data_IF_827053554383
#
_entry.id   IF_827053554383
#
_cell.length_a   1.000
_cell.length_b   1.000
_cell.length_c   1.000
_cell.angle_alpha   90.00
_cell.angle_beta   90.00
_cell.angle_gamma   90.00
#
_symmetry.space_group_name_H-M   'P 1'
#
loop_
_entity.id
_entity.type
_entity.pdbx_description
1 polymer ?
#
# COMPACT_ATOMS: atom_id res chain seq x y z
N UNK A 1 15.52 -28.29 13.29
CA UNK A 1 14.40 -27.53 13.93
C UNK A 1 13.54 -27.01 13.48
N UNK A 2 12.82 -27.43 13.96
CA UNK A 2 11.18 -27.23 13.57
C UNK A 2 10.88 -25.57 13.52
N UNK A 3 11.13 -24.92 12.35
CA UNK A 3 10.54 -23.22 12.23
C UNK A 3 9.23 -23.20 11.90
N UNK A 4 8.58 -23.33 13.13
CA UNK A 4 7.12 -22.96 13.14
C UNK A 4 6.56 -21.52 13.49
N UNK A 5 6.99 -20.63 12.74
CA UNK A 5 6.53 -19.30 12.90
C UNK A 5 5.39 -18.44 12.19
N UNK A 6 4.38 -19.64 12.17
CA UNK A 6 2.85 -19.32 11.67
C UNK A 6 2.35 -19.10 13.17
N UNK A 7 1.65 -17.72 13.13
CA UNK A 7 0.51 -17.53 14.66
C UNK A 7 2.03 -16.52 15.18
N UNK A 8 3.20 -16.33 14.82
CA UNK A 8 4.05 -15.68 15.16
C UNK A 8 3.56 -14.08 15.12
N UNK A 9 3.90 -13.07 16.32
CA UNK A 9 3.92 -11.43 15.86
C UNK A 9 5.11 -11.69 14.89
N UNK A 10 5.08 -10.47 13.91
CA UNK A 10 6.35 -9.57 12.86
C UNK A 10 6.87 -9.02 13.60
N UNK A 11 8.64 -9.25 13.28
CA UNK A 11 9.42 -8.70 13.20
C UNK A 11 9.35 -6.96 13.14
N UNK A 12 9.39 -6.01 14.59
CA UNK A 12 9.21 -4.79 14.21
C UNK A 12 10.57 -4.21 13.95
N UNK A 13 10.66 -3.13 13.35
CA UNK A 13 12.16 -2.76 13.09
C UNK A 13 11.74 -1.26 12.17
N UNK A 14 12.84 -0.09 12.51
CA UNK A 14 13.00 0.97 12.52
C UNK A 14 14.35 0.99 11.60
N UNK A 15 14.69 1.90 10.45
CA UNK A 15 15.66 2.96 9.79
C UNK A 15 15.82 3.70 10.00
N UNK A 16 16.91 4.45 9.71
CA UNK A 16 17.08 5.96 9.35
C UNK A 16 17.23 6.15 7.75
N UNK A 17 15.98 7.04 7.06
CA UNK A 17 16.00 7.09 5.65
C UNK A 17 15.76 8.81 5.13
N UNK A 18 17.09 9.72 5.08
CA UNK A 18 17.15 11.37 4.99
C UNK A 18 16.46 11.79 5.99
N UNK A 19 17.00 11.24 7.25
CA UNK A 19 16.96 12.13 8.38
C UNK A 19 15.28 11.81 8.86
N UNK A 20 14.62 10.80 8.56
CA UNK A 20 13.08 10.45 9.24
C UNK A 20 13.16 9.07 9.30
N UNK A 21 12.63 8.31 10.39
CA UNK A 21 12.36 7.37 11.03
C UNK A 21 11.11 6.62 10.18
N UNK A 22 11.91 5.28 9.13
CA UNK A 22 10.73 4.87 8.47
C UNK A 22 10.46 3.36 9.22
N UNK A 23 9.21 2.93 9.53
CA UNK A 23 8.99 1.57 10.00
C UNK A 23 8.73 0.42 9.00
N UNK A 24 8.88 -0.63 9.48
CA UNK A 24 8.43 -2.03 9.26
C UNK A 24 8.52 -2.92 9.92
N UNK A 25 7.35 -3.98 8.96
CA UNK A 25 7.57 -5.35 9.74
C UNK A 25 7.62 -6.27 9.16
N UNK A 26 8.13 -7.17 9.67
CA UNK A 26 9.52 -8.63 9.01
C UNK A 26 8.65 -10.06 9.53
N UNK A 27 7.91 -10.60 8.41
CA UNK A 27 6.85 -12.01 8.88
C UNK A 27 7.74 -12.59 8.43
N UNK A 28 8.43 -13.31 9.01
CA UNK A 28 9.86 -14.43 8.98
C UNK A 28 9.04 -15.99 8.58
N UNK A 29 9.41 -16.18 7.25
CA UNK A 29 9.60 -17.73 6.93
C UNK A 29 9.11 -18.73 8.03
N UNK A 30 8.41 -19.47 8.01
CA UNK A 30 8.74 -20.95 8.45
C UNK A 30 9.25 -22.45 7.60
N UNK A 31 10.05 -21.70 6.47
CA UNK A 31 11.13 -22.82 5.44
C UNK A 31 12.11 -22.13 5.55
N UNK A 32 12.77 -22.63 4.93
CA UNK A 32 14.65 -22.36 5.16
C UNK A 32 14.30 -22.20 3.26
N UNK A 33 13.38 -22.90 2.93
CA UNK A 33 13.51 -22.19 1.49
C UNK A 33 12.06 -21.56 1.32
N UNK A 34 12.76 -20.23 0.61
CA UNK A 34 11.32 -19.02 0.58
C UNK A 34 11.93 -17.95 -0.51
N UNK A 35 10.76 -17.37 -0.89
CA UNK A 35 10.85 -16.27 -1.63
C UNK A 35 10.51 -14.92 -0.56
N UNK A 36 11.17 -13.61 -1.66
CA UNK A 36 10.84 -11.75 -0.45
C UNK A 36 9.66 -11.69 -1.39
N UNK A 37 8.45 -11.68 -0.18
CA UNK A 37 7.77 -10.67 -0.86
C UNK A 37 7.71 -8.98 -0.14
N UNK A 38 7.60 -8.04 -0.78
CA UNK A 38 7.30 -6.70 -0.40
C UNK A 38 5.91 -6.53 -0.17
N UNK A 39 5.03 -6.17 0.67
CA UNK A 39 3.84 -5.74 0.67
C UNK A 39 4.06 -3.74 1.11
N UNK A 40 3.19 -3.41 0.23
CA UNK A 40 2.65 -1.41 0.48
C UNK A 40 1.38 -1.42 0.39
N UNK A 41 1.17 -0.74 1.29
CA UNK A 41 -0.72 -0.20 2.00
C UNK A 41 -0.72 1.02 1.26
N UNK A 42 -2.38 0.57 1.09
CA UNK A 42 -3.09 1.98 0.13
C UNK A 42 -2.82 3.43 1.67
N UNK A 43 -3.13 4.33 1.27
CA UNK A 43 -2.98 5.74 1.62
C UNK A 43 -3.95 5.99 2.64
N UNK A 44 -3.33 6.62 4.10
CA UNK A 44 -4.07 6.21 5.56
C UNK A 44 -4.23 5.18 6.10
N UNK A 45 -3.42 4.37 5.76
CA UNK A 45 -3.51 2.93 5.71
C UNK A 45 -2.25 2.28 6.95
N UNK A 46 -1.90 1.46 7.18
CA UNK A 46 -0.29 1.11 7.61
C UNK A 46 0.55 -0.66 6.96
N UNK A 47 1.16 -0.94 6.87
CA UNK A 47 1.92 -2.31 6.88
C UNK A 47 1.19 -3.37 7.45
N UNK A 48 0.81 -3.14 8.42
CA UNK A 48 0.09 -3.98 9.56
C UNK A 48 -1.33 -4.72 8.93
N UNK A 49 -1.81 -3.88 8.15
CA UNK A 49 -3.05 -4.38 7.28
C UNK A 49 -3.09 -5.71 6.60
N UNK A 50 -1.70 -6.11 6.09
CA UNK A 50 -1.19 -7.18 5.46
C UNK A 50 -1.42 -8.38 6.75
N UNK A 51 -1.64 -8.36 8.11
CA UNK A 51 -1.04 -9.54 9.10
C UNK A 51 -1.67 -10.72 8.91
N UNK A 52 -2.98 -10.88 8.65
CA UNK A 52 -3.32 -12.03 8.42
C UNK A 52 -3.01 -12.68 7.30
N UNK A 53 -2.80 -12.23 5.95
CA UNK A 53 -2.64 -12.60 4.80
C UNK A 53 -0.55 -13.04 4.97
N UNK A 54 -0.29 -12.10 5.19
CA UNK A 54 1.17 -12.55 5.69
C UNK A 54 1.52 -13.71 6.42
N UNK A 55 0.85 -13.91 7.13
CA UNK A 55 1.12 -15.07 8.51
C UNK A 55 0.81 -16.33 7.60
N UNK A 56 -0.20 -15.88 6.96
CA UNK A 56 -0.90 -17.30 6.07
C UNK A 56 0.60 -17.61 4.65
N UNK A 57 1.32 -16.64 4.19
CA UNK A 57 2.30 -16.64 3.63
C UNK A 57 3.29 -17.47 3.59
N UNK A 58 3.78 -17.05 5.01
CA UNK A 58 5.36 -17.57 5.75
C UNK A 58 5.63 -18.97 5.54
N UNK A 59 4.81 -20.04 4.82
CA UNK A 59 5.21 -21.18 4.37
C UNK A 59 6.51 -20.82 3.20
N UNK A 60 5.90 -20.01 2.30
CA UNK A 60 6.58 -19.78 1.00
C UNK A 60 7.80 -18.56 0.66
N UNK A 61 7.22 -17.90 1.90
CA UNK A 61 7.45 -16.11 1.48
C UNK A 61 7.97 -15.88 2.69
N UNK A 62 9.28 -14.63 2.55
CA UNK A 62 9.53 -13.98 3.72
C UNK A 62 8.67 -12.54 3.12
N UNK A 63 7.63 -12.37 3.84
CA UNK A 63 6.79 -10.80 3.89
C UNK A 63 7.37 -9.91 4.60
N UNK A 64 7.66 -8.40 3.94
CA UNK A 64 8.33 -7.27 4.30
C UNK A 64 7.06 -6.70 4.26
N UNK A 65 6.58 -5.79 4.94
CA UNK A 65 5.90 -4.54 4.93
C UNK A 65 6.37 -3.48 5.81
N UNK A 66 6.38 -2.51 4.91
CA UNK A 66 6.57 -0.92 4.93
C UNK A 66 5.82 -0.16 5.31
N UNK A 67 5.64 0.69 6.71
CA UNK A 67 4.90 2.00 6.60
C UNK A 67 5.75 3.18 5.79
N UNK A 68 4.78 3.58 5.08
CA UNK A 68 5.21 4.76 4.18
C UNK A 68 5.32 5.55 4.70
N UNK A 69 6.15 6.34 4.66
CA UNK A 69 6.14 8.01 5.20
C UNK A 69 4.96 8.63 5.76
N UNK A 70 4.54 8.99 7.29
CA UNK A 70 3.72 9.63 7.04
C UNK A 70 2.26 8.30 7.79
N UNK A 71 2.92 7.14 7.74
CA UNK A 71 2.27 5.93 8.69
C UNK A 71 2.50 4.92 9.31
N UNK A 72 1.53 4.48 9.79
CA UNK A 72 2.05 3.28 10.94
C UNK A 72 2.63 3.69 11.81
N UNK A 73 3.69 3.19 12.19
CA UNK A 73 4.98 3.35 13.27
C UNK A 73 6.26 4.14 12.50
N UNK A 74 6.33 4.71 11.11
CA UNK A 74 6.61 5.93 10.32
C UNK A 74 6.72 6.95 10.90
N UNK A 75 7.30 8.15 10.99
CA UNK A 75 8.01 9.38 11.49
C UNK A 75 6.53 10.33 10.25
N UNK A 76 6.03 10.98 11.71
CA UNK A 76 5.07 11.76 10.74
C UNK A 76 5.44 12.94 9.81
N UNK A 77 5.02 13.38 8.51
CA UNK A 77 5.21 13.86 7.50
C UNK A 77 3.98 14.71 6.81
N UNK A 78 4.24 16.39 7.09
CA UNK A 78 3.18 16.83 6.58
C UNK A 78 3.71 17.86 5.41
N UNK A 79 4.69 18.04 5.58
CA UNK A 79 4.90 19.17 4.26
C UNK A 79 4.56 17.88 2.70
N UNK A 80 4.22 18.42 2.09
CA UNK A 80 3.91 18.18 0.45
C UNK A 80 5.22 17.55 -0.22
N UNK A 81 6.31 18.24 -0.42
CA UNK A 81 6.94 18.07 -1.11
C UNK A 81 8.36 17.21 -0.41
N UNK A 82 7.99 16.10 0.79
CA UNK A 82 8.42 14.93 1.47
C UNK A 82 7.86 13.96 1.49
N UNK A 83 6.55 14.16 0.89
CA UNK A 83 5.57 13.09 0.72
C UNK A 83 5.92 12.51 -1.31
N UNK A 84 6.61 13.07 -1.87
CA UNK A 84 6.86 12.12 -3.47
C UNK A 84 6.86 10.39 -3.04
N UNK A 85 6.20 10.22 -3.97
CA UNK A 85 6.24 8.86 -4.35
C UNK A 85 7.55 8.28 -4.90
N UNK A 86 8.50 9.24 -5.28
CA UNK A 86 9.91 8.93 -5.63
C UNK A 86 10.72 8.67 -4.69
N UNK A 87 10.33 9.60 -2.93
CA UNK A 87 11.09 9.38 -2.00
C UNK A 87 10.73 7.99 -1.12
N UNK A 88 9.23 7.87 -0.95
CA UNK A 88 8.91 6.86 -0.59
C UNK A 88 9.63 5.28 -1.39
N UNK A 89 9.64 5.87 -2.46
CA UNK A 89 10.12 4.74 -3.15
C UNK A 89 11.57 4.14 -2.68
N UNK A 90 12.45 5.25 -2.27
CA UNK A 90 14.04 5.30 -1.93
C UNK A 90 13.66 4.94 -0.58
N UNK A 91 12.95 5.24 0.26
CA UNK A 91 12.60 4.79 1.60
C UNK A 91 13.04 3.03 1.99
N UNK A 92 12.12 2.48 0.48
CA UNK A 92 11.23 1.28 0.92
C UNK A 92 12.55 0.41 0.48
N UNK A 93 13.41 0.96 -0.73
CA UNK A 93 14.77 0.48 -0.80
C UNK A 93 15.68 0.27 -0.03
N UNK A 94 15.74 1.35 1.04
CA UNK A 94 16.68 1.28 2.22
C UNK A 94 16.12 0.35 3.24
N UNK A 95 15.13 0.14 3.33
CA UNK A 95 14.66 -0.90 4.13
C UNK A 95 15.09 -2.17 4.06
N UNK A 96 15.06 -2.44 2.54
CA UNK A 96 15.10 -3.63 1.99
C UNK A 96 16.30 -3.89 1.91
N UNK A 97 17.47 -2.89 1.56
CA UNK A 97 18.86 -2.75 1.87
C UNK A 97 19.52 -3.67 3.19
N UNK A 98 18.76 -2.56 4.00
CA UNK A 98 18.86 -2.80 5.33
C UNK A 98 18.79 -4.60 6.10
N UNK A 99 17.88 -4.77 5.80
CA UNK A 99 17.13 -6.26 5.83
C UNK A 99 18.29 -7.38 4.77
N UNK A 100 19.30 -7.13 4.10
CA UNK A 100 20.04 -7.59 3.05
C UNK A 100 18.99 -8.43 1.92
N UNK A 101 18.05 -7.68 1.35
CA UNK A 101 16.94 -8.41 0.44
C UNK A 101 17.32 -7.85 -0.60
N UNK A 102 18.32 -8.77 -1.39
CA UNK A 102 18.37 -8.33 -2.66
C UNK A 102 17.31 -8.02 -3.92
N UNK A 103 16.69 -9.44 -3.88
CA UNK A 103 15.52 -9.48 -4.84
C UNK A 103 14.45 -9.78 -4.51
N UNK A 104 13.22 -9.27 -4.82
CA UNK A 104 11.41 -9.99 -3.90
C UNK A 104 10.73 -9.43 -5.49
N UNK A 105 9.55 -9.85 -4.88
CA UNK A 105 8.31 -9.68 -6.14
C UNK A 105 7.42 -8.51 -5.00
N UNK A 106 6.83 -7.75 -5.43
CA UNK A 106 6.09 -6.04 -4.72
C UNK A 106 4.69 -6.81 -5.03
N UNK A 107 3.74 -6.60 -3.58
CA UNK A 107 2.11 -6.76 -3.97
C UNK A 107 2.28 -4.92 -3.50
N UNK A 108 1.94 -4.25 -4.43
CA UNK A 108 1.51 -3.13 -4.12
C UNK A 108 -0.21 -2.86 -4.09
N UNK A 109 -0.91 -2.33 -3.15
CA UNK A 109 -2.37 -1.49 -3.33
C UNK A 109 -2.55 -0.25 -3.33
N UNK A 110 -3.33 0.61 -4.14
CA UNK A 110 -3.32 1.90 -4.29
C UNK A 110 -2.10 2.82 -4.68
N UNK A 111 -1.96 3.62 -3.69
CA UNK A 111 -0.65 4.59 -3.14
C UNK A 111 0.16 3.28 -3.12
N UNK A 112 0.41 2.50 -2.28
CA UNK A 112 1.54 1.46 -2.21
C UNK A 112 1.90 0.35 -3.71
N UNK A 113 0.63 0.86 -4.30
CA UNK A 113 0.70 0.40 -5.96
C UNK A 113 2.13 1.32 -6.50
N UNK A 114 1.00 2.56 -6.81
CA UNK A 114 2.17 3.58 -6.94
C UNK A 114 3.89 3.99 -6.74
N UNK A 115 3.73 3.34 -5.26
CA UNK A 115 5.38 2.97 -4.79
C UNK A 115 5.94 1.85 -5.62
N UNK A 116 5.13 1.25 -5.78
CA UNK A 116 5.31 -0.19 -6.54
C UNK A 116 6.17 0.05 -7.93
N UNK A 117 5.60 1.25 -8.55
CA UNK A 117 5.58 1.49 -10.10
C UNK A 117 7.43 2.25 -9.81
N UNK A 118 7.33 2.86 -8.63
CA UNK A 118 8.69 3.83 -8.52
C UNK A 118 9.58 2.85 -8.39
N UNK A 119 9.39 1.92 -7.57
CA UNK A 119 10.74 0.39 -7.15
C UNK A 119 10.82 0.19 -8.67
N UNK A 120 9.91 -0.53 -9.14
CA UNK A 120 9.97 -1.54 -10.41
C UNK A 120 10.73 -0.70 -11.55
N UNK A 121 10.61 0.70 -11.50
CA UNK A 121 11.53 1.24 -12.65
C UNK A 121 12.93 1.98 -12.17
N UNK A 122 13.20 2.16 -10.54
CA UNK A 122 14.51 3.09 -10.41
C UNK A 122 15.31 1.73 -9.96
N UNK A 123 14.86 0.61 -9.81
CA UNK A 123 15.99 -0.48 -9.21
C UNK A 123 15.21 -1.90 -10.31
N UNK A 124 15.25 -1.73 -11.29
CA UNK A 124 14.69 -2.80 -12.13
C UNK A 124 15.47 -4.27 -12.23
N UNK A 125 16.36 -4.35 -11.81
CA UNK A 125 16.90 -5.81 -11.68
C UNK A 125 16.68 -6.20 -10.21
N UNK A 126 15.94 -5.66 -9.46
CA UNK A 126 15.74 -6.03 -7.72
C UNK A 126 14.52 -6.97 -8.19
N UNK A 127 13.23 -6.28 -8.68
CA UNK A 127 11.92 -6.58 -8.61
C UNK A 127 11.59 -7.90 -9.98
N UNK A 128 11.09 -9.23 -9.16
CA UNK A 128 11.21 -10.08 -9.88
C UNK A 128 9.60 -10.11 -10.74
N UNK A 129 8.72 -10.25 -10.11
CA UNK A 129 7.43 -9.57 -10.21
C UNK A 129 6.18 -8.41 -9.44
N UNK A 130 5.42 -8.15 -10.25
CA UNK A 130 4.98 -6.72 -9.66
C UNK A 130 3.37 -7.14 -9.81
N UNK A 131 2.59 -7.08 -8.63
CA UNK A 131 1.38 -7.01 -8.66
C UNK A 131 0.70 -6.01 -8.22
N UNK A 132 0.24 -5.14 -9.63
CA UNK A 132 -0.36 -3.65 -9.05
C UNK A 132 -2.49 -3.93 -8.62
N UNK A 133 -2.43 -3.77 -7.07
CA UNK A 133 -3.52 -4.17 -6.89
C UNK A 133 -4.66 -2.18 -6.81
N UNK A 134 -5.52 -1.87 -7.75
CA UNK A 134 -5.77 -0.32 -8.09
C UNK A 134 -4.90 0.77 -7.98
N UNK A 135 -3.94 0.07 -8.18
CA UNK A 135 -2.84 0.89 -8.42
C UNK A 135 -2.83 2.41 -8.83
N UNK A 136 -2.32 3.65 -8.37
CA UNK A 136 -2.35 4.81 -8.43
C UNK A 136 -1.37 5.09 -10.00
N UNK A 137 -1.68 4.96 -11.06
CA UNK A 137 -0.91 5.68 -11.81
C UNK A 137 -1.88 6.45 -13.17
N UNK A 138 -1.99 7.87 -13.38
CA UNK A 138 -3.02 8.12 -14.06
C UNK A 138 -2.87 8.86 -15.38
N UNK A 139 -3.38 8.81 -16.53
CA UNK A 139 -2.93 9.51 -17.90
C UNK A 139 -4.42 10.05 -18.28
N UNK A 140 -4.17 10.76 -19.38
CA UNK A 140 -5.04 11.55 -19.92
C UNK A 140 -5.00 11.39 -21.06
N UNK A 141 -5.93 11.31 -21.78
CA UNK A 141 -6.43 11.23 -23.46
C UNK A 141 -6.18 12.46 -23.95
N UNK A 142 -6.71 13.35 -23.40
CA UNK A 142 -6.64 14.91 -24.16
C UNK A 142 -6.14 16.12 -22.61
N UNK A 143 -5.31 17.60 -23.49
CA UNK A 143 -4.78 18.14 -22.99
C UNK A 143 -6.07 18.90 -22.35
N UNK A 144 -7.17 18.65 -22.13
CA UNK A 144 -8.51 19.45 -21.47
C UNK A 144 -8.64 18.70 -20.32
N UNK A 145 -8.94 17.23 -20.62
CA UNK A 145 -8.82 16.38 -19.18
C UNK A 145 -8.08 16.29 -18.32
N UNK A 146 -6.58 16.47 -18.97
CA UNK A 146 -5.29 16.72 -17.95
C UNK A 146 -5.00 18.14 -17.11
N UNK A 147 -5.67 19.16 -18.43
CA UNK A 147 -5.85 20.40 -17.49
C UNK A 147 -6.95 20.92 -16.21
N UNK A 148 -8.16 19.94 -16.33
CA UNK A 148 -9.54 20.40 -15.60
C UNK A 148 -9.02 19.04 -14.49
N UNK A 149 -7.95 18.42 -14.52
CA UNK A 149 -7.29 17.73 -13.30
C UNK A 149 -6.51 18.40 -12.17
N UNK A 150 -5.55 19.42 -13.35
CA UNK A 150 -4.52 19.99 -12.51
C UNK A 150 -5.30 21.30 -12.19
N UNK A 151 -6.28 21.79 -12.27
CA UNK A 151 -6.75 22.74 -11.97
C UNK A 151 -7.92 22.62 -10.82
N UNK A 152 -8.24 21.68 -10.73
CA UNK A 152 -9.47 21.02 -9.49
C UNK A 152 -8.98 21.53 -8.22
N UNK A 153 -9.28 22.51 -7.49
CA UNK A 153 -9.12 23.22 -6.41
C UNK A 153 -9.07 21.95 -5.38
N UNK A 154 -9.57 21.32 -4.92
CA UNK A 154 -9.46 20.32 -3.97
C UNK A 154 -10.05 18.86 -4.57
N UNK A 155 -9.04 17.80 -4.17
CA UNK A 155 -9.36 16.96 -4.73
C UNK A 155 -10.36 15.87 -3.63
N UNK A 156 -11.60 15.50 -3.85
CA UNK A 156 -12.89 15.19 -3.05
C UNK A 156 -12.02 13.73 -1.88
N UNK A 157 -11.21 13.24 -2.34
CA UNK A 157 -10.78 12.23 -1.57
C UNK A 157 -10.27 12.77 -0.22
N UNK A 158 -8.82 13.95 -0.48
CA UNK A 158 -8.57 14.76 0.54
C UNK A 158 -9.57 16.02 1.16
N UNK A 159 -10.39 16.16 0.81
CA UNK A 159 -12.15 16.64 1.62
C UNK A 159 -12.46 15.65 2.76
N UNK A 160 -12.57 14.53 2.15
CA UNK A 160 -12.67 12.66 2.81
C UNK A 160 -11.44 12.53 4.34
N UNK A 161 -10.47 12.73 3.72
CA UNK A 161 -9.69 12.68 4.53
C UNK A 161 -8.99 13.38 5.43
N UNK A 162 -9.64 15.04 5.61
CA UNK A 162 -9.51 15.68 6.18
C UNK A 162 -10.67 15.78 7.50
N UNK A 163 -11.44 15.30 6.92
CA UNK A 163 -12.33 14.70 8.40
C UNK A 163 -12.73 13.50 8.70
N UNK A 164 -11.74 12.77 8.74
CA UNK A 164 -11.52 11.76 9.24
C UNK A 164 -11.40 11.78 11.03
N UNK A 165 -12.32 11.26 11.63
CA UNK A 165 -12.20 11.66 13.27
C UNK A 165 -10.96 10.93 13.69
N UNK A 166 -9.22 11.75 14.06
CA UNK A 166 -8.10 11.04 14.37
C UNK A 166 -8.53 10.27 15.72
N UNK A 167 -9.03 10.95 16.99
CA UNK A 167 -9.40 10.40 18.48
C UNK A 167 -10.59 9.86 18.69
N UNK A 168 -10.24 8.55 19.49
CA UNK A 168 -11.16 7.63 19.63
C UNK A 168 -11.02 7.18 21.04
N UNK A 169 -12.22 6.43 21.80
CA UNK A 169 -12.40 6.61 23.21
C UNK A 169 -11.53 4.62 22.86
N UNK A 170 -11.76 4.28 22.48
CA UNK A 170 -11.13 3.21 22.52
C UNK A 170 -10.87 2.23 20.84
N UNK A 171 -10.35 1.45 21.03
CA UNK A 171 -10.26 0.42 19.56
C UNK A 171 -11.67 -0.56 19.35
N UNK A 172 -12.56 -0.81 20.19
CA UNK A 172 -13.78 -1.20 20.21
C UNK A 172 -14.80 -0.12 19.63
N UNK A 173 -14.78 1.17 19.77
CA UNK A 173 -15.65 2.42 19.56
C UNK A 173 -15.44 2.10 17.61
N UNK A 174 -13.69 1.97 17.42
CA UNK A 174 -13.60 2.05 16.06
C UNK A 174 -13.67 1.04 15.44
N UNK A 175 -13.57 -0.12 16.05
CA UNK A 175 -14.08 -1.49 15.30
C UNK A 175 -15.70 -1.58 14.70
N UNK A 176 -16.75 -0.71 15.72
CA UNK A 176 -17.89 -0.65 15.59
C UNK A 176 -18.06 -0.10 14.17
N UNK A 177 -17.65 1.60 14.85
CA UNK A 177 -17.78 2.27 13.28
C UNK A 177 -17.54 2.01 12.23
N UNK A 178 -16.18 1.44 11.81
CA UNK A 178 -15.34 1.24 10.66
C UNK A 178 -16.06 -0.21 10.23
N UNK A 179 -16.62 -1.23 10.81
CA UNK A 179 -17.02 -2.22 10.37
C UNK A 179 -18.42 -2.23 9.69
N UNK A 180 -19.52 -0.79 10.14
CA UNK A 180 -20.54 -0.48 10.07
C UNK A 180 -20.14 0.48 8.65
N UNK A 181 -19.86 0.71 8.39
CA UNK A 181 -19.57 1.99 7.43
C UNK A 181 -18.69 1.98 5.84
N UNK A 182 -19.01 2.19 4.51
CA UNK A 182 -18.63 2.07 3.69
C UNK A 182 -17.32 2.94 3.70
N UNK A 183 -16.27 2.55 3.12
CA UNK A 183 -16.00 1.34 2.18
C UNK A 183 -15.33 -0.07 2.94
N UNK A 184 -15.14 0.70 4.53
CA UNK A 184 -14.56 -0.20 5.39
C UNK A 184 -15.37 -1.65 6.30
N UNK A 185 -17.16 -1.76 5.88
CA UNK A 185 -17.43 -2.65 6.42
C UNK A 185 -16.99 -3.60 4.56
N UNK A 186 -16.86 -3.75 4.12
CA UNK A 186 -16.36 -4.39 3.35
C UNK A 186 -14.59 -5.01 3.61
N UNK A 187 -14.29 -5.07 4.23
CA UNK A 187 -13.08 -5.21 4.74
C UNK A 187 -13.63 -7.11 5.23
N UNK A 188 -12.50 -7.95 5.06
CA UNK A 188 -12.68 -8.89 6.00
C UNK A 188 -11.95 -9.02 7.56
N UNK A 189 -13.04 -9.17 8.25
CA UNK A 189 -12.89 -8.64 9.71
C UNK A 189 -11.60 -9.00 10.36
N UNK A 190 -10.99 -10.03 10.17
CA UNK A 190 -9.37 -10.18 10.23
C UNK A 190 -8.12 -9.19 10.06
N UNK A 191 -8.71 -8.71 8.99
CA UNK A 191 -8.31 -7.35 8.04
C UNK A 191 -8.13 -6.04 8.78
N UNK A 192 -9.66 -5.87 8.77
CA UNK A 192 -10.20 -4.69 9.48
C UNK A 192 -9.34 -4.57 11.19
N UNK A 193 -9.25 -5.69 11.83
CA UNK A 193 -8.90 -5.78 12.93
C UNK A 193 -7.37 -5.56 13.23
N UNK A 194 -6.65 -6.09 12.32
CA UNK A 194 -5.18 -5.77 11.79
C UNK A 194 -4.75 -4.43 11.44
N UNK A 195 -5.94 -3.77 10.79
CA UNK A 195 -5.61 -2.23 10.74
C UNK A 195 -5.94 -1.17 11.60
N UNK A 196 -6.70 -1.90 12.40
CA UNK A 196 -7.11 -0.92 13.96
C UNK A 196 -5.77 -1.65 14.65
N UNK A 197 -5.18 -2.32 14.77
CA UNK A 197 -4.60 -3.10 15.65
C UNK A 197 -2.84 -2.16 15.31
N UNK A 198 -2.65 -2.03 14.33
CA UNK A 198 -1.35 -1.68 13.80
C UNK A 198 -1.44 -0.01 13.34
N UNK A 199 -2.34 0.68 12.65
CA UNK A 199 -2.64 1.34 12.52
C UNK A 199 -3.55 2.87 13.51
N UNK A 200 -3.18 2.62 14.64
CA UNK A 200 -4.00 3.46 16.02
C UNK A 200 -2.83 3.41 16.85
N UNK A 201 -2.70 4.57 17.38
CA UNK A 201 -1.42 5.27 18.93
C UNK A 201 -2.44 4.76 19.82
N UNK A 202 -2.16 4.22 21.04
CA UNK A 202 -2.15 4.31 22.53
C UNK A 202 -1.73 5.79 22.56
N UNK A 203 -2.68 6.71 23.17
CA UNK A 203 -2.34 8.06 24.04
C UNK A 203 -2.29 7.95 25.58
N UNK A 204 -1.81 8.75 26.47
CA UNK A 204 -1.81 8.52 27.50
C UNK A 204 -2.69 8.96 28.19
N UNK A 205 -3.74 9.65 27.82
CA UNK A 205 -5.28 10.18 28.21
C UNK A 205 -5.95 8.69 28.24
N UNK A 206 -5.19 7.49 28.08
CA UNK A 206 -6.43 6.41 27.79
C UNK A 206 -7.35 5.95 26.38
N UNK A 207 -7.26 6.91 25.64
CA UNK A 207 -7.78 7.86 24.53
C UNK A 207 -6.89 6.50 23.18
N UNK A 208 -7.24 6.23 21.63
CA UNK A 208 -6.52 5.89 20.70
C UNK A 208 -6.51 6.84 19.58
N UNK A 209 -5.42 7.50 18.71
CA UNK A 209 -5.31 8.40 18.32
C UNK A 209 -4.76 7.18 17.15
N UNK A 210 -5.14 7.40 15.51
CA UNK A 210 -4.84 7.79 14.23
C UNK A 210 -3.58 7.52 14.03
N UNK A 211 -2.93 6.80 13.61
CA UNK A 211 -1.17 6.70 13.46
C UNK A 211 -1.09 7.86 12.45
N UNK A 212 -1.88 7.63 10.99
CA UNK A 212 -1.70 8.63 10.07
C UNK A 212 -2.92 9.96 9.98
N UNK A 213 -1.53 11.61 10.39
CA UNK A 213 -2.20 12.41 10.48
C UNK A 213 -3.60 12.12 8.74
N UNK A 214 -4.70 12.66 9.30
CA UNK A 214 -5.35 12.79 8.34
C UNK A 214 -5.28 13.96 7.25
N UNK A 215 -3.99 15.17 7.58
CA UNK A 215 -3.63 15.67 7.11
C UNK A 215 -2.69 15.01 5.80
N UNK A 216 -1.79 14.10 6.20
CA UNK A 216 -1.19 13.92 5.67
C UNK A 216 -1.66 12.88 4.82
N UNK A 217 -2.94 12.13 4.76
CA UNK A 217 -2.89 11.46 4.04
C UNK A 217 -4.37 12.19 2.54
N UNK A 218 -4.31 13.49 3.27
CA UNK A 218 -5.04 14.40 2.33
C UNK A 218 -3.71 15.29 1.95
N UNK A 219 -3.02 14.88 2.05
CA UNK A 219 -1.95 16.00 0.95
C UNK A 219 -1.40 15.03 0.05
N UNK A 220 -1.57 13.65 0.36
CA UNK A 220 -1.29 12.79 -0.65
C UNK A 220 -2.02 12.83 -1.66
N UNK A 221 -3.80 12.55 -1.46
CA UNK A 221 -4.38 12.62 -2.19
C UNK A 221 -4.89 13.75 -2.96
N UNK A 222 -4.20 14.81 -2.74
CA UNK A 222 -3.55 16.35 -3.18
C UNK A 222 -2.80 16.52 -4.21
N UNK A 223 -1.74 15.34 -4.27
CA UNK A 223 -0.22 15.46 -4.98
C UNK A 223 -1.30 14.90 -6.02
N UNK A 224 -0.55 15.50 -7.16
CA UNK A 224 -1.13 15.56 -9.02
C UNK A 224 -0.14 14.98 -9.58
N UNK A 225 1.12 15.99 -9.72
CA UNK A 225 2.06 16.25 -11.11
C UNK A 225 3.49 15.78 -10.68
N UNK A 226 3.90 16.47 -9.91
CA UNK A 226 4.99 15.65 -9.72
C UNK A 226 5.55 14.83 -8.74
N UNK A 227 4.46 14.25 -7.68
CA UNK A 227 5.00 13.77 -6.54
C UNK A 227 3.57 12.62 -6.67
N UNK A 228 3.04 12.53 -7.78
CA UNK A 228 1.79 12.42 -7.38
C UNK A 228 1.38 11.19 -9.16
N UNK A 229 -0.05 10.95 -9.08
CA UNK A 229 -0.24 9.36 -10.54
C UNK A 229 0.14 9.79 -11.74
N UNK A 230 0.53 11.48 -12.10
CA UNK A 230 0.90 11.49 -13.28
C UNK A 230 2.50 10.93 -13.64
N UNK A 231 2.76 11.76 -12.78
CA UNK A 231 4.99 11.11 -12.79
C UNK A 231 5.01 9.90 -12.61
N UNK A 232 4.12 8.66 -12.30
CA UNK A 232 4.05 7.80 -11.47
C UNK A 232 3.71 6.85 -13.26
N UNK A 233 2.40 7.21 -13.67
CA UNK A 233 2.46 6.52 -15.33
C UNK A 233 3.65 6.65 -16.33
N UNK A 234 4.03 7.69 -16.40
CA UNK A 234 5.22 8.04 -16.70
C UNK A 234 6.35 7.09 -16.60
N UNK A 235 6.13 6.31 -15.21
CA UNK A 235 7.32 5.48 -14.54
C UNK A 235 7.42 3.63 -15.20
N UNK A 236 5.87 3.93 -15.72
CA UNK A 236 5.21 2.18 -16.02
C UNK A 236 6.16 1.32 -17.23
N UNK A 237 6.79 3.10 -18.14
CA UNK A 237 7.40 2.48 -19.60
C UNK A 237 9.53 1.92 -19.31
N UNK A 238 9.33 2.13 -17.78
CA UNK A 238 10.75 2.07 -17.59
C UNK A 238 10.83 0.51 -16.81
N UNK A 239 9.20 0.36 -16.50
CA UNK A 239 9.39 -1.43 -15.58
C UNK A 239 9.85 -2.70 -16.30
N UNK A 240 10.63 -3.47 -16.19
CA UNK A 240 11.28 -5.07 -16.81
C UNK A 240 10.43 -6.00 -16.04
N UNK A 241 9.77 -6.03 -14.88
CA UNK A 241 9.56 -7.00 -13.88
C UNK A 241 8.47 -7.31 -14.82
N UNK A 242 7.99 -9.04 -14.97
CA UNK A 242 6.50 -9.49 -14.84
C UNK A 242 5.70 -8.67 -14.35
N UNK A 243 4.76 -7.97 -14.60
CA UNK A 243 3.49 -6.93 -14.25
C UNK A 243 2.33 -7.77 -14.18
N UNK A 244 1.58 -7.38 -13.52
CA UNK A 244 0.24 -7.97 -13.55
C UNK A 244 -0.86 -6.50 -12.78
N UNK A 245 -1.70 -6.53 -13.62
CA UNK A 245 -2.51 -5.50 -13.38
C UNK A 245 -3.77 -5.87 -12.47
N UNK A 246 -4.47 -5.56 -11.65
CA UNK A 246 -5.84 -6.27 -11.09
C UNK A 246 -6.38 -4.84 -10.45
N UNK A 247 -7.81 -5.10 -11.11
CA UNK A 247 -8.53 -3.90 -10.44
C UNK A 247 -10.03 -4.64 -10.46
N UNK A 248 -10.81 -3.85 -9.21
CA UNK A 248 -12.20 -4.70 -8.85
C UNK A 248 -13.13 -4.00 -9.90
N UNK A 249 -14.16 -5.38 -10.05
CA UNK A 249 -15.27 -4.65 -11.10
C UNK A 249 -15.91 -3.75 -10.82
N UNK A 250 -15.72 -3.31 -9.57
CA UNK A 250 -16.95 -2.37 -8.34
C UNK A 250 -15.76 -1.11 -8.40
N UNK A 251 -14.95 -0.96 -8.92
CA UNK A 251 -14.00 0.22 -8.94
C UNK A 251 -14.93 1.77 -8.82
N UNK A 252 -14.23 2.18 -7.73
CA UNK A 252 -14.65 4.02 -7.99
C UNK A 252 -13.82 4.67 -8.73
N UNK A 253 -12.74 4.01 -8.59
CA UNK A 253 -11.62 4.38 -9.88
C UNK A 253 -11.80 4.40 -11.27
N UNK A 254 -11.64 5.52 -12.17
CA UNK A 254 -11.29 5.09 -13.75
C UNK A 254 -11.10 4.00 -14.94
N UNK A 255 -11.96 3.34 -14.67
CA UNK A 255 -11.75 2.38 -15.22
C UNK A 255 -10.61 2.02 -16.56
N UNK A 256 -10.72 3.22 -17.06
CA UNK A 256 -9.34 3.54 -18.24
C UNK A 256 -8.17 3.88 -17.89
N UNK A 257 -8.04 4.32 -16.96
CA UNK A 257 -6.41 4.34 -16.13
C UNK A 257 -5.87 2.92 -16.05
N UNK A 258 -6.52 1.80 -15.48
CA UNK A 258 -6.42 0.33 -15.31
C UNK A 258 -5.58 -0.19 -16.56
N UNK A 259 -6.70 0.02 -17.82
CA UNK A 259 -6.17 0.18 -19.40
C UNK A 259 -5.41 0.44 -20.04
N UNK A 260 -5.15 1.55 -19.78
CA UNK A 260 -3.56 2.41 -20.55
C UNK A 260 -2.42 1.97 -19.49
N UNK A 261 -2.25 1.58 -17.75
CA UNK A 261 -1.53 0.96 -17.50
C UNK A 261 -1.13 -0.56 -18.11
N UNK A 262 -2.22 -1.04 -18.32
CA UNK A 262 -2.20 -2.52 -18.58
C UNK A 262 -1.41 -2.19 -20.71
N UNK A 263 -2.00 -1.02 -20.88
CA UNK A 263 -1.54 -0.85 -22.25
C UNK A 263 0.04 -0.61 -22.38
N UNK A 264 0.48 0.10 -21.58
CA UNK A 264 1.88 0.86 -21.27
C UNK A 264 2.96 -0.48 -21.05
N UNK A 265 2.39 -1.40 -19.70
CA UNK A 265 3.08 -2.55 -19.41
C UNK A 265 3.27 -3.58 -20.45
N UNK A 266 2.44 -3.75 -21.17
CA UNK A 266 1.98 -4.61 -22.80
C UNK A 266 1.63 -5.69 -22.03
N UNK A 267 0.07 -5.82 -20.85
CA UNK A 267 -0.40 -6.77 -20.48
C UNK A 267 -1.85 -6.57 -20.73
N UNK A 268 -2.59 -7.32 -19.93
CA UNK A 268 -3.91 -6.89 -19.48
C UNK A 268 -4.30 -6.95 -18.44
N UNK A 269 -5.68 -6.03 -17.83
CA UNK A 269 -6.08 -5.62 -16.15
C UNK A 269 -6.93 -7.23 -15.79
N UNK A 270 -6.78 -7.35 -15.15
CA UNK A 270 -7.29 -8.67 -14.09
C UNK A 270 -8.35 -8.26 -13.65
N UNK A 271 -9.98 -8.09 -14.11
CA UNK A 271 -10.86 -7.94 -12.90
C UNK A 271 -11.60 -8.72 -11.97
N UNK A 272 -11.29 -8.46 -11.09
CA UNK A 272 -11.50 -9.12 -9.73
C UNK A 272 -12.77 -8.46 -9.14
N UNK A 273 -13.81 -9.42 -8.60
CA UNK A 273 -14.62 -9.12 -7.72
C UNK A 273 -14.70 -8.33 -7.06
N UNK A 274 -15.18 -7.30 -6.23
CA UNK A 274 -15.16 -6.53 -5.76
C UNK A 274 -15.13 -4.36 -5.90
N UNK A 275 -14.79 -3.91 -5.03
CA UNK A 275 -14.88 -2.61 -4.85
C UNK A 275 -13.48 -2.52 -4.99
N UNK A 276 -12.81 -0.93 -4.35
CA UNK A 276 -11.43 -0.53 -4.62
C UNK A 276 -10.55 -1.54 -3.58
N UNK A 277 -11.37 -2.40 -2.55
CA UNK A 277 -10.31 -3.01 -1.35
C UNK A 277 -10.80 -4.41 -1.80
N UNK A 278 -11.14 -4.76 -3.20
CA UNK A 278 -11.20 -6.36 -3.37
C UNK A 278 -10.04 -7.30 -2.68
N UNK A 279 -9.01 -6.80 -2.75
CA UNK A 279 -7.95 -7.02 -2.25
C UNK A 279 -7.91 -7.49 -0.95
N UNK A 280 -8.64 -6.97 0.29
CA UNK A 280 -8.76 -7.23 1.68
C UNK A 280 -10.01 -7.37 2.37
N UNK A 281 -11.23 -7.89 1.16
CA UNK A 281 -12.46 -7.98 1.02
C UNK A 281 -12.51 -9.93 1.53
N UNK A 282 -11.76 -10.64 1.12
CA UNK A 282 -11.76 -12.25 1.23
C UNK A 282 -10.05 -12.68 1.41
N UNK A 283 -9.78 -12.89 2.30
CA UNK A 283 -8.56 -13.53 2.60
C UNK A 283 -7.93 -15.05 1.41
N UNK A 284 -8.84 -15.50 0.99
CA UNK A 284 -8.63 -17.48 0.03
C UNK A 284 -8.64 -16.78 -0.76
N UNK A 285 -9.62 -15.93 -1.48
CA UNK A 285 -9.19 -14.99 -2.53
C UNK A 285 -7.86 -14.18 -2.68
N UNK A 286 -7.45 -13.60 -1.81
CA UNK A 286 -6.32 -12.85 -1.63
C UNK A 286 -4.99 -13.40 -1.92
N UNK A 287 -5.12 -14.60 -0.91
CA UNK A 287 -3.99 -15.62 -1.39
C UNK A 287 -4.24 -16.92 -2.56
N UNK A 288 -5.06 -16.63 -3.13
CA UNK A 288 -5.16 -17.60 -4.31
C UNK A 288 -4.60 -16.23 -5.46
N UNK A 289 -4.87 -15.28 -5.26
CA UNK A 289 -4.27 -13.80 -6.60
C UNK A 289 -2.43 -14.31 -6.41
N UNK A 290 -2.15 -14.26 -4.86
CA UNK A 290 -0.97 -13.99 -4.77
C UNK A 290 -0.10 -15.40 -5.35
N UNK A 291 -0.85 -16.57 -5.04
CA UNK A 291 0.07 -17.68 -5.42
C UNK A 291 -0.27 -17.97 -7.12
N UNK A 292 -1.47 -16.80 -7.98
CA UNK A 292 -1.30 -17.26 -8.95
C UNK A 292 -0.39 -16.26 -9.95
N UNK A 293 -0.29 -15.20 -9.21
CA UNK A 293 0.40 -14.02 -10.02
C UNK A 293 1.73 -13.54 -9.37
N UNK A 294 2.19 -14.47 -7.89
CA UNK A 294 3.83 -14.52 -7.58
C UNK A 294 4.62 -15.45 -7.64
N UNK A 295 3.37 -17.02 -7.27
CA UNK A 295 4.17 -18.08 -7.78
C UNK A 295 3.32 -18.99 -6.10
#
# INVERSE_FOLDING_TARGET
MSYNNIGQAPLEGKIISDGLEIAYLDWQPASEVYDNLLVLHPNGFCAGMFDPIADLLRENYRVIGVDLRGHGASQEVLDEADLGNDLMASDVLKVMGSLQVDTFSILGVSLGGAIAIEIAAIAPEKVKVLMLCEAIAMNFDSRKERAEFLEEKEHPLAVGARRRRSIWSDREEIQDSYGSRKPLEALEPSVLKAYIKWGFVDRDDGQVELACNPETEATIFGSRERYGPLSTFERLRDIKAETHILAGTQTDLGKVWFEQQAEETNTEVNWIEGGNFFFFEDLERSLSLIREYIG
#
